data_IF_091182250312
#
_entry.id   IF_091182250312
#
_cell.length_a   1.000
_cell.length_b   1.000
_cell.length_c   1.000
_cell.angle_alpha   90.00
_cell.angle_beta   90.00
_cell.angle_gamma   90.00
#
_symmetry.space_group_name_H-M   'P 1'
#
loop_
_entity.id
_entity.type
_entity.pdbx_description
1 polymer ?
#
# COMPACT_ATOMS: atom_id res chain seq x y z
N UNK A 1 -24.87 1.78 7.63
CA UNK A 1 -26.11 1.40 7.94
C UNK A 1 -26.49 0.87 8.44
N UNK A 2 -27.20 1.01 9.85
CA UNK A 2 -27.91 0.46 10.93
C UNK A 2 -29.42 0.15 10.85
N UNK A 3 -29.57 -0.48 11.27
CA UNK A 3 -31.56 -1.10 11.45
C UNK A 3 -31.50 -2.07 13.04
N UNK A 4 -32.24 -1.26 14.06
CA UNK A 4 -32.64 -2.09 15.13
C UNK A 4 -31.03 -2.51 15.64
N UNK A 5 -30.43 -1.47 16.38
CA UNK A 5 -28.58 -1.89 16.63
C UNK A 5 -28.48 -2.44 15.83
N UNK A 6 -28.47 -3.30 14.72
CA UNK A 6 -27.38 -3.83 13.92
C UNK A 6 -26.64 -3.29 12.62
N UNK A 7 -25.52 -3.35 12.68
CA UNK A 7 -24.91 -3.30 11.43
C UNK A 7 -25.34 -3.72 10.27
N UNK A 8 -25.52 -3.51 9.05
CA UNK A 8 -26.33 -4.35 7.70
C UNK A 8 -25.41 -3.80 6.95
N UNK A 9 -25.15 -2.81 6.86
CA UNK A 9 -23.72 -2.22 5.84
C UNK A 9 -23.38 -1.15 6.05
N UNK A 10 -21.80 -1.68 5.58
CA UNK A 10 -21.14 0.20 6.07
C UNK A 10 -20.21 0.42 4.85
N UNK A 11 -19.39 1.50 4.45
CA UNK A 11 -18.34 1.93 3.52
C UNK A 11 -17.47 2.76 4.53
N UNK A 12 -16.24 2.82 4.18
CA UNK A 12 -15.38 3.65 4.86
C UNK A 12 -14.75 4.39 3.39
N UNK A 13 -15.10 5.85 4.16
CA UNK A 13 -13.72 6.37 3.15
C UNK A 13 -12.71 7.42 3.92
N UNK A 14 -11.83 7.36 3.51
CA UNK A 14 -10.18 7.41 4.14
C UNK A 14 -9.54 8.46 3.19
N UNK A 15 -9.75 9.83 4.13
CA UNK A 15 -9.42 11.04 3.50
C UNK A 15 -8.12 11.00 3.05
N UNK A 16 -7.36 11.32 2.09
CA UNK A 16 -5.55 11.29 2.03
C UNK A 16 -5.25 12.59 1.02
N UNK A 17 -4.11 12.47 1.24
CA UNK A 17 -3.36 13.75 0.12
C UNK A 17 -2.55 12.51 -0.74
N UNK A 18 -2.76 13.01 -1.67
CA UNK A 18 -2.10 12.20 -2.85
C UNK A 18 -1.31 12.99 -3.43
N UNK A 19 0.02 12.84 -4.02
CA UNK A 19 0.98 13.91 -4.37
C UNK A 19 1.18 13.01 -5.77
N UNK A 20 1.10 13.88 -6.93
CA UNK A 20 0.67 13.23 -8.61
C UNK A 20 2.19 14.81 -9.07
N UNK A 21 3.20 14.04 -9.56
CA UNK A 21 4.37 14.98 -9.96
C UNK A 21 4.17 16.59 -9.04
N UNK A 22 4.28 16.13 -8.41
CA UNK A 22 4.61 17.49 -7.24
C UNK A 22 3.41 18.28 -7.03
N UNK A 23 2.28 17.81 -7.42
CA UNK A 23 0.72 18.51 -6.78
C UNK A 23 0.12 17.84 -6.02
N UNK A 24 -0.02 17.84 -5.27
CA UNK A 24 -1.37 17.56 -4.01
C UNK A 24 -2.74 17.92 -4.49
N UNK A 25 -3.10 16.77 -4.32
CA UNK A 25 -4.68 16.27 -4.91
C UNK A 25 -5.64 15.66 -3.05
N UNK A 26 -6.84 16.32 -3.13
CA UNK A 26 -7.46 15.48 -1.91
C UNK A 26 -8.39 14.07 -2.27
N UNK A 27 -7.42 13.08 -1.61
CA UNK A 27 -7.88 11.67 -2.16
C UNK A 27 -9.21 11.22 -0.83
N UNK A 28 -9.95 10.48 -1.65
CA UNK A 28 -10.95 10.06 -0.56
C UNK A 28 -10.59 8.41 -1.42
N UNK A 29 -10.13 7.78 -0.08
CA UNK A 29 -9.78 6.36 -0.39
C UNK A 29 -11.14 5.21 -0.24
N UNK A 30 -12.17 5.08 -1.14
CA UNK A 30 -13.40 4.05 -0.55
C UNK A 30 -12.55 2.35 -0.01
N UNK A 31 -13.46 1.97 1.29
CA UNK A 31 -12.68 1.34 1.67
C UNK A 31 -13.69 0.29 2.68
N UNK A 32 -13.37 -0.92 2.73
CA UNK A 32 -14.23 -1.44 4.08
C UNK A 32 -15.63 -2.01 3.47
N UNK A 33 -15.98 -2.05 1.94
CA UNK A 33 -17.55 -1.86 1.35
C UNK A 33 -18.33 -3.28 1.94
N UNK A 34 -19.25 -3.49 2.78
CA UNK A 34 -19.29 -4.61 2.82
C UNK A 34 -21.57 -4.59 3.60
N UNK A 35 -21.49 -5.54 2.91
CA UNK A 35 -23.03 -5.65 3.30
C UNK A 35 -23.53 -7.03 4.06
N UNK A 36 -23.91 -7.12 5.18
CA UNK A 36 -24.78 -8.48 6.02
C UNK A 36 -25.32 -9.61 5.18
N UNK A 37 -24.89 -10.42 5.37
CA UNK A 37 -25.23 -11.56 4.28
C UNK A 37 -26.64 -11.55 4.33
N UNK A 38 -27.40 -11.39 5.44
CA UNK A 38 -28.95 -11.31 5.55
C UNK A 38 -29.61 -10.02 5.11
N UNK A 39 -28.84 -9.07 4.64
CA UNK A 39 -29.40 -7.41 4.42
C UNK A 39 -28.96 -7.38 3.18
N UNK A 40 -28.25 -8.33 2.34
CA UNK A 40 -28.54 -8.44 0.56
C UNK A 40 -29.72 -8.38 -0.16
N UNK A 41 -29.54 -7.63 -1.06
CA UNK A 41 -30.89 -7.47 -1.83
C UNK A 41 -31.41 -6.24 -1.22
N UNK A 42 -31.42 -5.44 -0.04
CA UNK A 42 -31.77 -4.56 0.09
C UNK A 42 -31.72 -3.12 -0.55
N UNK A 43 -30.40 -2.94 -1.00
CA UNK A 43 -29.86 -1.87 -1.66
C UNK A 43 -29.28 -0.86 -0.45
N UNK A 44 -28.74 -1.35 0.51
CA UNK A 44 -27.15 -0.69 1.76
C UNK A 44 -26.42 -0.62 0.50
N UNK A 45 -25.75 -1.03 0.00
CA UNK A 45 -24.84 -1.00 -0.99
C UNK A 45 -24.98 0.39 -1.95
N UNK A 46 -25.66 0.71 -2.28
CA UNK A 46 -25.81 1.19 -3.69
C UNK A 46 -26.07 2.58 -2.46
N UNK A 47 -27.06 2.93 -1.94
CA UNK A 47 -27.36 4.06 -0.97
C UNK A 47 -26.43 4.65 -0.30
N UNK A 48 -25.62 3.89 0.46
CA UNK A 48 -24.48 4.33 1.16
C UNK A 48 -23.49 4.74 0.57
N UNK A 49 -22.96 4.16 -1.22
CA UNK A 49 -22.03 4.57 -1.96
C UNK A 49 -22.50 5.84 -2.48
N UNK A 50 -24.15 6.32 -3.32
CA UNK A 50 -24.35 7.27 -3.39
C UNK A 50 -24.34 8.77 -2.68
N UNK A 51 -24.70 8.51 -1.16
CA UNK A 51 -24.39 9.22 -0.18
C UNK A 51 -22.77 9.71 0.35
N UNK A 52 -21.90 8.71 0.29
CA UNK A 52 -20.46 8.60 -0.13
C UNK A 52 -19.88 9.77 -1.93
N UNK A 53 -20.01 9.51 -2.67
CA UNK A 53 -20.19 10.05 -3.48
C UNK A 53 -20.61 11.24 -3.54
N UNK A 54 -21.35 11.55 -3.67
CA UNK A 54 -22.07 13.42 -3.56
C UNK A 54 -21.14 14.10 -1.95
N UNK A 55 -21.17 13.43 -0.87
CA UNK A 55 -19.65 14.24 -0.41
C UNK A 55 -18.42 14.54 -0.72
N UNK A 56 -17.91 13.29 -1.64
CA UNK A 56 -16.52 13.50 -2.29
C UNK A 56 -16.74 14.38 -3.43
N UNK A 57 -17.83 14.49 -4.24
CA UNK A 57 -17.74 15.82 -5.09
C UNK A 57 -17.15 17.03 -4.69
N UNK A 58 -17.88 17.17 -3.37
CA UNK A 58 -17.45 18.47 -2.31
C UNK A 58 -15.90 18.54 -1.67
N UNK A 59 -15.62 17.32 -1.42
CA UNK A 59 -14.42 17.39 -0.28
C UNK A 59 -12.90 16.79 -0.98
N UNK A 60 -13.27 16.06 -2.20
CA UNK A 60 -11.91 15.19 -2.89
C UNK A 60 -12.21 15.68 -4.21
N UNK A 61 -10.95 16.00 -5.00
CA UNK A 61 -10.58 16.03 -5.99
C UNK A 61 -10.39 14.61 -6.99
N UNK A 62 -10.08 13.91 -6.12
CA UNK A 62 -10.13 12.49 -6.78
C UNK A 62 -10.34 10.95 -5.72
N UNK A 63 -11.63 10.10 -6.03
CA UNK A 63 -12.18 8.79 -5.44
C UNK A 63 -11.26 7.82 -5.87
N UNK A 64 -10.70 6.89 -5.12
CA UNK A 64 -9.88 6.01 -5.12
C UNK A 64 -10.35 5.15 -4.52
N UNK A 65 -10.46 3.73 -5.19
CA UNK A 65 -10.86 2.23 -4.58
C UNK A 65 -9.94 0.82 -5.36
N UNK A 66 -9.62 0.00 -4.60
CA UNK A 66 -9.68 -1.26 -5.30
C UNK A 66 -10.50 -2.46 -5.12
N UNK A 67 -10.98 -3.06 -6.59
CA UNK A 67 -12.45 -4.38 -6.43
C UNK A 67 -12.84 -4.45 -7.58
N UNK A 68 -13.71 -4.85 -7.33
CA UNK A 68 -14.23 -5.57 -8.58
C UNK A 68 -14.99 -4.19 -9.94
N UNK A 69 -14.48 -4.23 -10.78
CA UNK A 69 -14.96 -3.44 -11.53
C UNK A 69 -16.16 -2.97 -12.19
N UNK A 70 -16.83 -4.33 -12.56
CA UNK A 70 -18.12 -4.78 -12.80
C UNK A 70 -19.18 -3.89 -11.67
N UNK A 71 -18.97 -3.95 -10.87
CA UNK A 71 -19.96 -3.33 -9.31
C UNK A 71 -19.76 -2.15 -9.24
N UNK A 72 -18.09 -1.19 -9.98
CA UNK A 72 -17.60 0.06 -9.46
C UNK A 72 -17.73 0.95 -10.40
N UNK A 73 -18.14 0.29 -11.81
CA UNK A 73 -18.46 1.33 -13.20
C UNK A 73 -19.69 1.61 -12.95
N UNK A 74 -20.78 0.75 -12.47
CA UNK A 74 -22.00 1.25 -12.26
C UNK A 74 -22.26 2.77 -11.00
N UNK A 75 -21.33 2.97 -10.33
CA UNK A 75 -21.12 4.78 -9.73
C UNK A 75 -20.33 5.73 -10.66
N UNK A 76 -19.23 5.49 -11.54
CA UNK A 76 -18.95 6.36 -12.40
C UNK A 76 -17.26 5.93 -11.94
N UNK A 77 -17.34 5.04 -11.48
CA UNK A 77 -15.73 4.66 -11.29
C UNK A 77 -14.85 4.16 -12.44
N UNK A 78 -14.29 4.49 -12.78
CA UNK A 78 -13.11 4.08 -13.98
C UNK A 78 -11.81 3.54 -13.53
N UNK A 79 -10.81 2.66 -14.60
CA UNK A 79 -10.02 1.90 -14.13
C UNK A 79 -9.12 3.00 -14.29
N UNK A 80 -7.84 3.47 -13.59
CA UNK A 80 -7.07 3.90 -13.07
C UNK A 80 -5.68 3.59 -12.52
N UNK A 81 -4.49 3.54 -13.11
CA UNK A 81 -3.42 3.02 -12.85
C UNK A 81 -3.08 1.60 -13.41
N UNK A 82 -2.03 1.33 -12.89
CA UNK A 82 -1.13 0.32 -13.55
C UNK A 82 -0.42 -0.59 -12.66
N UNK A 83 -0.85 -1.70 -12.31
CA UNK A 83 0.16 -2.91 -11.79
C UNK A 83 0.78 -4.06 -12.34
N UNK A 84 1.89 -3.70 -12.08
CA UNK A 84 3.39 -4.92 -13.08
C UNK A 84 3.79 -5.13 -11.68
N UNK A 85 3.75 -6.63 -11.55
CA UNK A 85 3.83 -7.58 -10.82
C UNK A 85 5.26 -8.54 -11.50
N UNK A 86 6.02 -8.53 -10.76
CA UNK A 86 7.66 -9.37 -11.14
C UNK A 86 7.12 -10.58 -10.62
N UNK A 87 7.20 -11.65 -11.36
CA UNK A 87 7.83 -12.84 -10.62
C UNK A 87 9.45 -13.30 -10.96
N UNK A 88 9.99 -13.78 -9.83
CA UNK A 88 11.18 -13.58 -9.29
C UNK A 88 11.63 -15.63 -8.82
N UNK A 89 11.80 -16.37 -9.58
CA UNK A 89 12.33 -17.93 -9.00
C UNK A 89 13.65 -17.85 -8.56
N UNK A 90 13.69 -18.73 -7.60
CA UNK A 90 15.02 -19.04 -7.02
C UNK A 90 16.41 -19.21 -8.26
N UNK A 91 15.97 -20.33 -8.92
CA UNK A 91 16.79 -20.07 -10.41
C UNK A 91 17.18 -18.78 -11.45
N UNK A 92 16.01 -17.69 -11.16
CA UNK A 92 16.23 -16.61 -12.07
C UNK A 92 17.33 -15.91 -11.50
N UNK A 93 17.12 -15.87 -9.76
CA UNK A 93 17.85 -15.48 -8.90
C UNK A 93 19.47 -15.86 -8.44
N UNK A 94 19.77 -17.31 -8.85
CA UNK A 94 20.89 -17.92 -9.16
C UNK A 94 21.87 -17.37 -10.40
N UNK A 95 21.23 -17.19 -11.54
CA UNK A 95 21.56 -16.93 -13.17
C UNK A 95 21.57 -15.64 -13.55
N UNK A 96 21.01 -14.75 -13.06
CA UNK A 96 20.81 -13.54 -13.00
C UNK A 96 22.00 -12.52 -11.90
N UNK A 97 21.67 -13.21 -10.89
CA UNK A 97 22.62 -12.36 -9.82
C UNK A 97 23.55 -12.74 -9.08
N UNK A 98 24.04 -14.30 -10.06
CA UNK A 98 25.28 -14.90 -9.48
C UNK A 98 26.66 -14.26 -9.47
N UNK A 99 27.18 -12.71 -9.92
CA UNK A 99 28.01 -12.18 -9.46
C UNK A 99 27.38 -11.05 -8.24
N UNK A 100 26.56 -10.87 -7.92
CA UNK A 100 26.02 -10.01 -6.82
C UNK A 100 26.69 -10.23 -5.81
N UNK A 101 27.38 -9.60 -5.40
CA UNK A 101 28.12 -9.23 -4.00
C UNK A 101 27.19 -8.48 -2.78
N UNK A 102 26.89 -10.05 -1.78
CA UNK A 102 25.92 -9.83 -0.78
C UNK A 102 26.68 -9.22 0.56
N UNK A 103 28.28 -9.53 0.64
CA UNK A 103 28.66 -9.21 1.83
C UNK A 103 28.04 -7.75 2.53
N UNK A 104 28.18 -7.63 3.33
CA UNK A 104 27.77 -6.70 4.23
C UNK A 104 26.38 -6.27 4.42
N UNK A 105 25.77 -6.67 3.55
CA UNK A 105 24.10 -7.00 3.82
C UNK A 105 23.95 -7.90 5.15
N UNK A 106 22.65 -7.08 5.47
CA UNK A 106 21.69 -7.76 6.56
C UNK A 106 20.59 -7.55 6.63
N UNK A 107 19.56 -8.23 7.44
CA UNK A 107 18.51 -8.42 7.70
C UNK A 107 17.91 -7.72 9.18
N UNK A 108 16.89 -6.91 9.45
CA UNK A 108 16.57 -6.92 11.05
C UNK A 108 15.21 -6.17 11.20
N UNK A 109 14.25 -6.71 12.06
CA UNK A 109 12.75 -5.78 11.97
C UNK A 109 13.10 -4.64 11.84
N UNK A 110 12.41 -4.31 11.14
CA UNK A 110 12.54 -2.81 10.48
C UNK A 110 11.89 -1.87 11.73
N UNK A 111 11.01 -2.48 12.83
CA UNK A 111 11.00 -1.23 14.29
C UNK A 111 12.44 -1.15 14.94
N UNK A 112 13.28 -1.80 14.74
CA UNK A 112 14.26 -2.29 15.53
C UNK A 112 15.66 -1.32 14.78
N UNK A 113 15.16 -0.89 13.80
CA UNK A 113 16.24 0.27 12.66
C UNK A 113 16.06 1.77 12.76
N UNK A 114 16.86 2.45 13.00
CA UNK A 114 17.07 3.59 13.61
C UNK A 114 16.79 4.08 12.38
N UNK A 115 16.27 4.95 12.62
CA UNK A 115 15.84 6.36 11.81
C UNK A 115 14.75 5.65 10.27
N UNK A 116 14.41 4.31 10.70
CA UNK A 116 13.05 3.62 9.90
C UNK A 116 12.12 4.24 9.40
N UNK A 117 11.53 4.71 10.22
CA UNK A 117 10.33 6.20 9.22
C UNK A 117 10.31 7.09 8.98
N UNK A 118 11.39 7.39 8.80
CA UNK A 118 12.10 8.81 8.29
C UNK A 118 12.45 8.53 7.04
N UNK A 119 13.37 7.43 6.81
CA UNK A 119 13.65 6.42 5.90
C UNK A 119 12.92 6.03 4.68
N UNK A 120 11.43 5.62 5.47
CA UNK A 120 10.69 5.18 4.46
C UNK A 120 9.52 6.75 4.08
N UNK A 121 9.55 7.04 4.47
CA UNK A 121 8.60 8.71 3.93
C UNK A 121 9.52 9.09 2.98
N UNK A 122 10.96 9.35 3.14
CA UNK A 122 11.60 10.21 2.19
C UNK A 122 11.93 9.01 0.84
N UNK A 123 11.93 7.72 1.21
CA UNK A 123 11.80 6.90 0.14
C UNK A 123 10.57 6.83 -1.11
N UNK A 124 9.42 7.16 -0.30
CA UNK A 124 7.85 7.02 -0.82
C UNK A 124 7.71 8.73 -1.15
N UNK A 125 8.69 9.74 -1.09
CA UNK A 125 8.19 10.91 -1.51
C UNK A 125 9.37 11.11 -3.02
N UNK A 126 10.12 9.58 -3.47
CA UNK A 126 11.17 10.03 -4.79
C UNK A 126 10.22 9.32 -5.90
N UNK A 127 8.75 9.07 -5.70
CA UNK A 127 7.51 8.16 -6.41
C UNK A 127 7.01 9.47 -7.46
N UNK A 128 7.24 9.15 -8.21
CA UNK A 128 6.13 9.97 -9.02
C UNK A 128 4.81 10.51 -8.57
N UNK A 129 4.27 9.62 -7.93
CA UNK A 129 3.00 9.35 -7.51
C UNK A 129 2.78 8.77 -5.84
N UNK A 130 2.51 9.39 -4.97
CA UNK A 130 2.32 8.89 -3.71
C UNK A 130 1.87 9.27 -2.56
N UNK A 131 0.94 8.62 -1.68
CA UNK A 131 0.32 9.05 -0.31
C UNK A 131 1.32 9.52 0.30
N UNK A 132 0.87 10.86 0.79
CA UNK A 132 1.61 11.14 2.28
C UNK A 132 1.67 10.00 3.78
N UNK A 133 3.21 10.18 3.57
CA UNK A 133 3.08 9.18 5.27
C UNK A 133 3.58 9.90 6.77
N UNK A 134 2.70 9.94 7.34
CA UNK A 134 3.58 10.47 8.76
C UNK A 134 4.31 9.39 9.33
N UNK A 135 5.43 9.82 9.38
CA UNK A 135 6.70 9.49 10.38
C UNK A 135 6.23 8.58 11.46
N UNK A 136 5.42 9.00 12.27
CA UNK A 136 4.42 8.59 13.49
C UNK A 136 3.79 7.23 13.27
N UNK A 137 3.01 7.21 12.25
CA UNK A 137 2.27 6.25 11.85
C UNK A 137 2.77 4.90 10.68
N UNK A 138 3.79 5.47 9.92
CA UNK A 138 4.13 4.47 9.15
C UNK A 138 4.61 3.18 9.59
N UNK A 139 5.59 2.91 10.36
CA UNK A 139 6.31 1.92 11.10
C UNK A 139 5.04 1.11 11.27
N UNK A 140 3.44 1.39 12.21
CA UNK A 140 2.53 0.97 12.47
C UNK A 140 1.78 0.07 11.76
N UNK A 141 1.75 0.96 10.47
CA UNK A 141 1.04 0.69 8.78
C UNK A 141 1.65 -0.22 8.28
N UNK A 142 3.10 -0.51 8.45
CA UNK A 142 3.59 -0.83 7.42
C UNK A 142 3.69 -2.84 8.41
N UNK A 143 3.37 -2.95 9.49
CA UNK A 143 2.88 -3.53 10.51
C UNK A 143 1.62 -4.12 10.24
N UNK A 144 0.98 -3.95 9.40
CA UNK A 144 -0.66 -4.15 9.05
C UNK A 144 -0.79 -5.58 8.39
N UNK A 145 -1.99 -6.36 9.11
CA UNK A 145 -2.31 -7.22 7.72
C UNK A 145 -1.29 -8.84 7.07
N UNK A 146 -0.84 -8.90 8.59
CA UNK A 146 0.45 -9.84 8.83
C UNK A 146 1.83 -10.01 7.62
N UNK A 147 2.19 -8.39 7.62
CA UNK A 147 2.92 -8.63 6.53
C UNK A 147 4.46 -8.21 7.53
N UNK A 148 5.59 -8.38 7.18
CA UNK A 148 6.63 -8.41 8.37
C UNK A 148 7.59 -7.28 7.30
N UNK A 149 7.57 -6.51 8.01
CA UNK A 149 8.57 -5.39 7.76
C UNK A 149 10.12 -5.48 8.44
N UNK A 150 10.84 -5.67 7.10
CA UNK A 150 12.07 -5.64 7.23
C UNK A 150 13.02 -4.70 7.01
N UNK A 151 14.01 -4.01 7.78
CA UNK A 151 14.95 -3.28 7.34
C UNK A 151 16.40 -3.46 6.47
N UNK A 152 16.60 -3.46 5.79
CA UNK A 152 18.27 -3.93 5.07
C UNK A 152 19.02 -2.60 5.29
N UNK A 153 20.30 -3.56 6.22
CA UNK A 153 21.40 -3.17 6.68
C UNK A 153 22.04 -3.47 5.31
N UNK A 154 23.37 -2.03 5.07
CA UNK A 154 24.72 -2.44 4.37
C UNK A 154 25.88 -1.80 5.13
N UNK A 155 26.87 -2.74 5.57
CA UNK A 155 27.77 -2.52 6.69
C UNK A 155 27.54 -1.89 7.97
N UNK A 156 26.08 -2.45 8.24
CA UNK A 156 25.52 -1.82 10.02
C UNK A 156 24.56 -0.49 9.49
N UNK A 157 24.66 -0.15 8.36
CA UNK A 157 23.54 1.40 8.26
C UNK A 157 22.10 1.19 7.17
N UNK A 158 21.12 1.46 7.83
CA UNK A 158 20.47 1.26 7.43
C UNK A 158 20.24 1.66 5.50
N UNK A 159 20.01 0.83 4.56
CA UNK A 159 20.30 1.01 3.38
C UNK A 159 19.21 0.62 2.39
N UNK A 160 17.92 0.20 3.09
CA UNK A 160 16.76 -0.22 2.67
C UNK A 160 15.77 -1.05 3.28
N UNK A 161 14.44 -1.13 2.90
CA UNK A 161 13.45 -1.79 3.77
C UNK A 161 12.80 -2.53 2.73
N UNK A 162 11.44 -3.85 3.21
CA UNK A 162 10.92 -4.44 2.80
C UNK A 162 9.64 -5.17 3.49
N UNK A 163 8.76 -4.56 2.15
CA UNK A 163 7.27 -5.10 3.48
C UNK A 163 6.47 -6.39 2.55
N UNK A 164 6.76 -7.38 3.46
CA UNK A 164 6.35 -8.74 2.91
C UNK A 164 5.66 -9.39 3.28
N UNK A 165 4.50 -10.31 2.46
CA UNK A 165 3.71 -10.91 2.82
C UNK A 165 3.39 -12.49 2.92
N UNK A 166 2.58 -12.65 2.95
CA UNK A 166 2.59 -14.20 2.62
C UNK A 166 3.11 -15.36 2.67
N UNK A 167 4.02 -15.42 4.33
CA UNK A 167 5.11 -16.16 4.23
C UNK A 167 6.68 -16.02 4.14
N UNK A 168 6.24 -14.07 3.53
CA UNK A 168 7.61 -13.74 2.89
C UNK A 168 7.88 -14.12 0.71
N UNK A 169 6.82 -14.80 0.56
CA UNK A 169 6.60 -15.23 -0.79
C UNK A 169 6.53 -13.77 -1.81
N UNK A 170 5.70 -12.78 -0.58
CA UNK A 170 5.28 -12.06 -1.60
C UNK A 170 6.16 -10.66 -1.10
N UNK A 171 6.92 -9.61 -1.92
CA UNK A 171 7.22 -8.28 -1.42
C UNK A 171 6.47 -7.53 -1.92
N UNK A 172 5.96 -6.51 -1.36
CA UNK A 172 4.21 -5.11 -1.78
C UNK A 172 5.07 -4.21 -1.71
N UNK A 173 5.68 -4.04 -1.10
CA UNK A 173 7.08 -2.50 -1.16
C UNK A 173 8.07 -2.89 -0.79
N UNK A 174 8.98 -2.55 -1.31
CA UNK A 174 10.77 -2.63 -1.28
C UNK A 174 11.12 -1.01 -2.01
N UNK A 175 12.44 -0.67 -1.16
CA UNK A 175 13.03 0.28 -1.55
C UNK A 175 14.22 0.37 -1.22
N UNK A 176 15.23 0.81 -1.94
CA UNK A 176 16.62 1.14 -1.19
C UNK A 176 17.22 2.07 -1.39
N UNK A 177 18.34 2.71 -0.95
CA UNK A 177 19.06 4.29 -0.98
C UNK A 177 19.50 4.46 -2.17
N UNK A 178 20.17 3.27 -2.55
CA UNK A 178 20.94 3.42 -3.99
C UNK A 178 20.22 1.98 -5.01
N UNK A 179 20.31 2.64 -6.01
CA UNK A 179 19.41 1.64 -6.93
C UNK A 179 20.33 0.14 -7.47
N UNK A 180 21.64 0.72 -7.16
CA UNK A 180 22.67 -0.52 -7.17
C UNK A 180 22.54 -1.79 -6.23
N UNK A 181 21.84 -1.26 -4.81
CA UNK A 181 21.83 -2.04 -3.96
C UNK A 181 20.06 -3.05 -3.90
N UNK A 182 19.75 -2.60 -4.79
CA UNK A 182 18.56 -3.42 -5.50
C UNK A 182 18.56 -4.91 -5.40
N UNK A 183 19.66 -5.03 -6.23
CA UNK A 183 19.98 -6.50 -6.26
C UNK A 183 20.36 -7.49 -5.30
N UNK A 184 21.09 -6.59 -4.94
CA UNK A 184 21.90 -7.18 -3.26
C UNK A 184 20.49 -7.49 -2.18
N UNK A 185 19.23 -6.87 -1.90
CA UNK A 185 18.36 -6.76 -1.52
C UNK A 185 17.54 -7.76 -2.15
N UNK A 186 17.44 -8.07 -2.98
CA UNK A 186 17.13 -9.48 -3.89
C UNK A 186 17.65 -10.72 -3.41
N UNK A 187 18.88 -10.90 -3.63
CA UNK A 187 19.59 -11.92 -3.14
C UNK A 187 20.22 -12.24 -1.85
N UNK A 188 20.42 -11.64 -1.37
CA UNK A 188 20.51 -11.54 -0.15
C UNK A 188 19.03 -12.47 0.80
#
# INVERSE_FOLDING_TARGET
>A
AEENGKLRAQIAVLPEKLMVAGHPLRAGFVGTVSVHPKARGEGHMKRLMQDWLKEMQETCDIAVLDGQRQRYEYFGFTRGGIQIRYTVSSDNIRHALKQTDTRGISFVPLSEAEGAAEFMCRQNEKRPSWVTREPENVLAIAATANEKAVGMKKDGVLAGYLLTCNEGKEIREMAVEQPEDMEKAVKA
#
